data_IF_425562035794
#
_entry.id   IF_425562035794
#
_cell.length_a   1.000
_cell.length_b   1.000
_cell.length_c   1.000
_cell.angle_alpha   90.00
_cell.angle_beta   90.00
_cell.angle_gamma   90.00
#
_symmetry.space_group_name_H-M   'P 1'
#
loop_
_entity.id
_entity.type
_entity.pdbx_description
1 polymer ?
#
# COMPACT_ATOMS: atom_id res chain seq x y z
N UNK A 1 75.95 -22.99 -17.44
CA UNK A 1 75.11 -23.71 -18.54
C UNK A 1 73.52 -23.67 -17.79
N UNK A 2 72.83 -23.12 -18.47
CA UNK A 2 70.91 -23.26 -17.71
C UNK A 2 70.80 -22.59 -16.80
N UNK A 3 70.35 -20.93 -17.44
CA UNK A 3 69.43 -20.15 -16.40
C UNK A 3 68.49 -20.18 -16.99
N UNK A 4 67.48 -20.77 -16.18
CA UNK A 4 65.67 -20.43 -16.30
C UNK A 4 65.34 -19.55 -16.50
N UNK A 5 64.20 -19.54 -17.34
CA UNK A 5 63.34 -18.12 -17.54
C UNK A 5 62.24 -18.45 -16.25
N UNK A 6 61.85 -17.33 -15.41
CA UNK A 6 60.30 -17.45 -14.30
C UNK A 6 59.82 -15.96 -15.06
N UNK A 7 58.75 -16.24 -15.53
CA UNK A 7 57.46 -16.02 -16.04
C UNK A 7 56.88 -15.25 -14.98
N UNK A 8 56.96 -13.81 -14.71
CA UNK A 8 55.93 -13.23 -13.63
C UNK A 8 55.04 -13.00 -14.38
N UNK A 9 53.71 -13.25 -13.10
CA UNK A 9 52.42 -13.05 -13.23
C UNK A 9 52.04 -11.56 -13.03
N UNK A 10 51.77 -10.64 -13.40
CA UNK A 10 51.02 -9.25 -13.35
C UNK A 10 49.83 -9.43 -12.77
N UNK A 11 49.51 -9.06 -11.66
CA UNK A 11 48.27 -8.88 -11.26
C UNK A 11 47.37 -7.66 -11.24
N UNK A 12 46.95 -7.19 -12.18
CA UNK A 12 46.14 -5.69 -12.08
C UNK A 12 44.61 -6.10 -11.24
N UNK A 13 45.02 -5.12 -10.22
CA UNK A 13 44.22 -5.04 -9.19
C UNK A 13 43.23 -3.97 -9.50
N UNK A 14 41.86 -3.78 -10.46
CA UNK A 14 40.89 -3.04 -10.90
C UNK A 14 40.42 -2.47 -9.34
N UNK A 15 40.40 -1.30 -9.25
CA UNK A 15 40.00 -0.62 -7.82
C UNK A 15 38.17 -0.17 -8.43
N UNK A 16 37.66 -0.51 -8.37
CA UNK A 16 35.80 -0.19 -8.48
C UNK A 16 35.44 0.98 -7.84
N UNK A 17 35.22 2.10 -7.83
CA UNK A 17 35.39 3.34 -7.53
C UNK A 17 33.49 3.17 -7.13
N UNK A 18 33.51 3.01 -5.70
CA UNK A 18 32.07 2.63 -5.40
C UNK A 18 31.40 4.44 -5.74
N UNK A 19 30.28 4.90 -6.74
CA UNK A 19 29.57 6.11 -6.80
C UNK A 19 28.50 6.15 -5.32
N UNK A 20 28.73 7.26 -4.79
CA UNK A 20 27.98 7.53 -3.60
C UNK A 20 26.61 8.03 -4.19
N UNK A 21 25.47 7.38 -3.88
CA UNK A 21 24.07 8.05 -4.17
C UNK A 21 23.56 8.88 -3.59
N UNK A 22 22.65 9.88 -4.55
CA UNK A 22 22.08 10.66 -3.83
C UNK A 22 21.30 10.73 -2.45
N UNK A 23 21.68 11.68 -1.25
CA UNK A 23 20.38 11.43 -0.26
C UNK A 23 19.26 11.37 -0.66
N UNK A 24 18.10 10.62 -0.21
CA UNK A 24 16.93 10.37 -0.58
C UNK A 24 16.18 8.79 -1.40
N UNK A 25 17.04 8.19 -1.59
CA UNK A 25 17.11 6.70 -2.61
C UNK A 25 17.42 6.00 -1.25
N UNK A 26 16.42 5.09 -0.05
CA UNK A 26 16.39 4.14 0.79
C UNK A 26 16.48 2.98 0.03
N UNK A 27 17.96 2.39 -0.04
CA UNK A 27 17.92 1.31 -0.70
C UNK A 27 17.21 -0.18 -0.12
N UNK A 28 16.51 -0.89 -1.38
CA UNK A 28 15.88 -1.30 -1.35
C UNK A 28 15.42 -2.11 0.10
N UNK A 29 14.85 -2.80 1.19
CA UNK A 29 15.00 -3.71 1.73
C UNK A 29 15.55 -4.83 1.40
N UNK A 30 16.82 -5.22 2.19
CA UNK A 30 17.74 -6.25 1.15
C UNK A 30 16.56 -7.29 0.74
N UNK A 31 15.82 -7.78 -0.31
CA UNK A 31 15.00 -8.78 -0.67
C UNK A 31 15.25 -10.24 0.76
N UNK A 32 14.43 -10.02 1.91
CA UNK A 32 14.94 -11.31 2.57
C UNK A 32 14.04 -12.42 2.25
N UNK A 33 15.26 -13.14 1.49
CA UNK A 33 14.69 -15.00 0.84
C UNK A 33 14.42 -15.82 2.36
N UNK A 34 13.04 -16.24 2.45
CA UNK A 34 12.80 -17.07 3.35
C UNK A 34 13.46 -18.43 2.89
N UNK A 35 14.19 -19.30 4.22
CA UNK A 35 14.57 -20.80 3.84
C UNK A 35 13.25 -21.32 3.41
N UNK A 36 13.68 -22.76 3.00
CA UNK A 36 12.47 -23.86 2.86
C UNK A 36 11.78 -23.93 3.90
N UNK A 37 11.69 -23.92 4.69
CA UNK A 37 11.26 -24.17 6.24
C UNK A 37 10.37 -23.06 6.44
N UNK A 38 11.21 -21.86 6.40
CA UNK A 38 10.33 -20.80 7.00
C UNK A 38 8.85 -20.63 5.60
N UNK A 39 9.51 -21.00 4.31
CA UNK A 39 7.94 -20.55 3.77
C UNK A 39 7.39 -21.68 3.25
N UNK A 40 7.58 -22.85 3.84
CA UNK A 40 6.61 -23.91 4.49
C UNK A 40 5.40 -23.23 5.42
N UNK A 41 6.16 -23.12 5.90
CA UNK A 41 5.62 -22.47 7.86
C UNK A 41 4.88 -21.42 7.69
N UNK A 42 5.12 -19.87 6.33
CA UNK A 42 4.38 -19.15 5.73
C UNK A 42 3.26 -19.74 5.25
N UNK A 43 3.19 -20.63 4.43
CA UNK A 43 2.38 -21.67 3.83
C UNK A 43 1.49 -21.83 4.25
N UNK A 44 2.04 -23.11 5.09
CA UNK A 44 0.93 -23.62 6.09
C UNK A 44 0.37 -22.77 7.28
N UNK A 45 0.97 -21.58 7.81
CA UNK A 45 -0.21 -21.06 8.73
C UNK A 45 -0.72 -19.43 7.67
N UNK A 46 -0.49 -18.95 7.02
CA UNK A 46 -0.70 -17.72 6.37
C UNK A 46 -1.58 -17.85 5.09
N UNK A 47 -0.64 -18.59 3.91
CA UNK A 47 -1.87 -18.28 2.78
C UNK A 47 -2.21 -19.67 2.43
N UNK A 48 -2.95 -20.90 3.84
CA UNK A 48 -4.09 -21.53 4.04
C UNK A 48 -5.14 -20.65 4.86
N UNK A 49 -5.02 -19.53 5.68
CA UNK A 49 -5.87 -19.04 5.92
C UNK A 49 -6.35 -18.21 4.28
N UNK A 50 -6.21 -17.38 3.86
CA UNK A 50 -6.10 -16.65 2.46
C UNK A 50 -6.70 -17.69 1.59
N UNK A 51 -6.79 -19.20 1.52
CA UNK A 51 -7.60 -20.16 0.54
C UNK A 51 -8.58 -20.74 1.00
N UNK A 52 -8.67 -20.26 2.61
CA UNK A 52 -9.66 -20.98 3.12
C UNK A 52 -10.88 -21.03 2.89
N UNK A 53 -12.51 -21.77 2.29
CA UNK A 53 -13.56 -21.35 2.12
C UNK A 53 -14.12 -21.01 3.15
N UNK A 54 -14.78 -19.97 2.50
CA UNK A 54 -15.43 -19.24 3.67
C UNK A 54 -17.10 -18.99 3.20
N UNK A 55 -17.78 -19.99 1.96
CA UNK A 55 -18.99 -19.64 1.89
C UNK A 55 -19.44 -19.27 0.51
N UNK A 56 -18.34 -18.24 -0.25
CA UNK A 56 -18.40 -17.38 -1.58
C UNK A 56 -19.95 -16.86 -1.71
N UNK A 57 -19.82 -16.38 -3.25
CA UNK A 57 -20.86 -14.70 -3.27
C UNK A 57 -22.30 -14.85 -3.23
N UNK A 58 -23.04 -16.54 -2.97
CA UNK A 58 -24.18 -16.43 -2.43
C UNK A 58 -24.07 -17.63 -1.25
N UNK A 59 -24.50 -16.64 -0.12
CA UNK A 59 -24.41 -17.17 1.20
C UNK A 59 -22.90 -17.94 2.22
N UNK A 60 -21.96 -16.44 2.28
CA UNK A 60 -21.07 -17.26 2.65
C UNK A 60 -20.08 -16.11 2.67
N UNK A 61 -19.11 -15.58 3.22
CA UNK A 61 -17.91 -14.97 3.26
C UNK A 61 -16.72 -15.64 2.12
N UNK A 62 -16.73 -14.56 1.13
CA UNK A 62 -15.39 -15.38 -0.06
C UNK A 62 -14.27 -15.59 0.57
N UNK A 63 -13.26 -16.69 0.51
CA UNK A 63 -11.88 -16.55 0.69
C UNK A 63 -11.00 -15.49 0.69
N UNK A 64 -10.53 -14.88 1.02
CA UNK A 64 -9.57 -13.82 0.47
C UNK A 64 -9.04 -13.64 -0.05
N UNK A 65 -8.25 -14.66 -0.72
CA UNK A 65 -7.74 -14.98 -2.45
C UNK A 65 -8.77 -14.46 -3.78
N UNK A 66 -9.84 -14.73 -3.45
CA UNK A 66 -11.03 -14.49 -4.56
C UNK A 66 -11.07 -13.06 -4.41
N UNK A 67 -10.79 -12.20 -3.32
CA UNK A 67 -10.87 -10.35 -3.58
C UNK A 67 -9.29 -10.15 -4.01
N UNK A 68 -8.38 -10.73 -3.20
CA UNK A 68 -6.70 -10.40 -2.90
C UNK A 68 -5.99 -10.61 -4.29
N UNK A 69 -6.42 -11.49 -5.33
CA UNK A 69 -5.72 -11.96 -6.61
C UNK A 69 -6.35 -10.77 -7.60
N UNK A 70 -7.44 -10.40 -7.61
CA UNK A 70 -8.01 -9.36 -9.08
C UNK A 70 -8.82 -8.61 -8.78
N UNK A 71 -9.50 -8.44 -7.75
CA UNK A 71 -10.63 -7.23 -7.63
C UNK A 71 -9.56 -6.48 -6.59
N UNK A 72 -8.16 -6.37 -6.30
CA UNK A 72 -7.82 -5.27 -5.64
C UNK A 72 -6.46 -5.06 -6.00
N UNK A 73 -6.26 -4.06 -6.42
CA UNK A 73 -4.82 -3.35 -7.35
C UNK A 73 -4.19 -2.69 -5.84
N UNK A 74 -4.51 -2.95 -5.00
CA UNK A 74 -3.98 -2.12 -3.57
C UNK A 74 -3.05 -2.47 -2.76
N UNK A 75 -2.70 -2.31 -1.85
CA UNK A 75 -1.58 -2.64 -0.75
C UNK A 75 -1.44 -4.43 -0.44
N UNK A 76 -2.78 -4.82 -0.83
CA UNK A 76 -2.94 -6.35 -0.77
C UNK A 76 -3.14 -6.76 -2.17
N UNK A 77 -2.36 -7.34 -2.84
CA UNK A 77 -2.60 -7.90 -4.09
C UNK A 77 -1.55 -9.03 -4.18
N UNK A 78 -2.45 -10.17 -3.97
CA UNK A 78 -1.99 -11.33 -3.98
C UNK A 78 -1.65 -12.27 -5.36
N UNK A 79 -0.63 -12.81 -5.46
CA UNK A 79 -0.74 -13.76 -7.09
C UNK A 79 -2.11 -14.88 -7.59
N UNK A 80 -2.38 -14.79 -8.33
CA UNK A 80 -3.16 -15.89 -8.61
C UNK A 80 -2.64 -17.40 -8.00
N UNK A 81 -3.59 -17.75 -7.95
CA UNK A 81 -3.12 -19.82 -6.82
C UNK A 81 -2.85 -20.54 -8.91
N UNK A 82 -1.56 -21.16 -8.81
CA UNK A 82 -1.48 -22.10 -9.65
C UNK A 82 -2.33 -23.34 -10.24
N UNK A 83 -3.14 -23.56 -8.78
CA UNK A 83 -4.11 -24.45 -8.64
C UNK A 83 -5.02 -25.00 -7.29
N UNK A 84 -5.65 -25.76 -7.29
CA UNK A 84 -6.32 -26.06 -5.89
C UNK A 84 -4.93 -25.98 -4.48
N UNK A 85 -4.36 -26.68 -4.70
CA UNK A 85 -3.19 -26.43 -3.77
C UNK A 85 -2.12 -25.53 -3.34
N UNK A 86 -2.98 -24.01 -3.86
CA UNK A 86 -1.91 -22.95 -3.27
C UNK A 86 -1.00 -22.12 -4.72
N UNK A 87 -0.34 -21.74 -4.25
CA UNK A 87 0.53 -21.42 -4.90
C UNK A 87 2.16 -22.24 -5.18
N UNK A 88 2.77 -21.51 -6.57
CA UNK A 88 4.26 -22.19 -6.27
C UNK A 88 5.32 -21.54 -5.40
N UNK A 89 6.23 -22.12 -4.80
CA UNK A 89 7.36 -21.14 -4.28
C UNK A 89 7.79 -20.15 -4.59
N UNK A 90 7.54 -19.93 -5.62
CA UNK A 90 7.89 -18.50 -7.02
C UNK A 90 6.72 -17.42 -6.35
N UNK A 91 5.67 -17.92 -6.35
CA UNK A 91 4.50 -17.02 -6.24
C UNK A 91 4.61 -17.06 -4.88
N UNK A 92 4.65 -17.74 -3.43
CA UNK A 92 4.70 -17.48 -2.33
C UNK A 92 5.89 -16.71 -1.82
N UNK A 93 6.67 -16.78 -2.37
CA UNK A 93 7.70 -16.04 -2.18
C UNK A 93 7.24 -14.37 -2.44
N UNK A 94 6.71 -14.08 -3.52
CA UNK A 94 5.99 -12.52 -4.10
C UNK A 94 4.71 -12.56 -2.79
N UNK A 95 4.31 -13.07 -2.80
CA UNK A 95 2.71 -13.07 -1.54
C UNK A 95 3.72 -12.48 -0.22
N UNK A 96 4.45 -13.39 -0.23
CA UNK A 96 5.38 -13.22 0.77
C UNK A 96 6.05 -11.65 1.02
N UNK A 97 6.76 -10.88 0.14
CA UNK A 97 6.90 -9.53 -0.10
C UNK A 97 5.47 -8.39 0.19
N UNK A 98 4.67 -8.83 -0.16
CA UNK A 98 2.99 -8.15 -0.13
C UNK A 98 3.01 -8.55 1.47
N UNK A 99 2.66 -9.37 1.91
CA UNK A 99 2.55 -9.97 3.10
C UNK A 99 2.93 -9.36 4.66
N UNK A 100 4.43 -9.14 4.09
CA UNK A 100 5.62 -8.06 4.96
C UNK A 100 5.04 -6.84 5.29
N UNK A 101 4.56 -6.41 3.98
CA UNK A 101 4.32 -4.80 4.45
C UNK A 101 3.26 -4.42 5.02
N UNK A 102 2.23 -5.26 5.58
CA UNK A 102 1.21 -5.47 6.19
C UNK A 102 1.07 -6.29 8.06
N UNK A 103 2.64 -6.09 8.15
CA UNK A 103 2.94 -7.05 9.68
C UNK A 103 3.79 -5.80 10.01
N UNK A 104 3.47 -5.58 11.63
CA UNK A 104 4.93 -5.43 12.09
C UNK A 104 4.95 -5.95 13.54
N UNK A 105 6.66 -6.27 13.13
CA UNK A 105 7.43 -7.17 14.21
C UNK A 105 7.15 -7.05 15.47
N UNK A 106 7.76 -5.63 15.97
CA UNK A 106 7.60 -4.26 16.99
C UNK A 106 6.42 -4.42 17.64
N UNK A 107 5.32 -4.70 17.38
CA UNK A 107 4.17 -4.52 17.84
C UNK A 107 2.87 -5.20 16.73
N UNK A 108 2.97 -6.88 17.11
CA UNK A 108 2.70 -7.69 16.33
C UNK A 108 0.59 -7.57 16.41
N UNK A 109 -0.13 -7.00 17.03
CA UNK A 109 -1.48 -6.65 17.17
C UNK A 109 -1.74 -5.63 16.53
N UNK A 110 -0.99 -4.47 16.17
CA UNK A 110 -0.80 -3.33 14.95
C UNK A 110 -0.92 -3.41 13.77
N UNK A 111 -0.87 -4.79 13.56
CA UNK A 111 -0.48 -5.41 11.77
C UNK A 111 -1.70 -5.48 11.17
N UNK A 112 -1.56 -4.71 10.33
CA UNK A 112 -3.13 -4.51 9.42
C UNK A 112 -3.03 -5.72 8.72
N UNK A 113 -2.99 -6.78 8.75
CA UNK A 113 -2.55 -8.16 8.31
C UNK A 113 -3.78 -8.60 9.59
N UNK A 114 -3.46 -8.50 10.77
CA UNK A 114 -4.74 -8.19 11.72
C UNK A 114 -5.62 -8.31 11.94
N UNK A 115 -5.66 -6.63 11.77
CA UNK A 115 -6.75 -5.91 11.88
C UNK A 115 -7.77 -5.57 10.73
N UNK A 116 -7.69 -5.75 9.94
CA UNK A 116 -8.47 -5.64 8.99
C UNK A 116 -9.58 -6.87 8.76
N UNK A 117 -9.06 -8.00 9.05
CA UNK A 117 -9.92 -9.35 9.14
C UNK A 117 -11.30 -9.18 10.24
N UNK A 118 -10.33 -8.94 11.44
CA UNK A 118 -10.98 -8.59 12.95
C UNK A 118 -12.13 -7.88 12.93
N UNK A 119 -13.40 -7.90 13.79
CA UNK A 119 -14.39 -7.02 14.03
C UNK A 119 -14.05 -5.66 14.76
N UNK A 120 -14.75 -4.30 13.75
CA UNK A 120 -14.23 -3.19 15.26
C UNK A 120 -14.89 -3.60 16.16
N UNK A 121 -15.61 -4.17 16.52
CA UNK A 121 -16.33 -4.44 18.02
C UNK A 121 -15.04 -5.03 19.04
N UNK A 122 -14.18 -5.68 18.30
CA UNK A 122 -12.76 -6.39 19.48
C UNK A 122 -11.52 -5.21 18.87
N UNK A 123 -11.81 -4.31 18.05
CA UNK A 123 -10.22 -3.49 17.63
C UNK A 123 -10.28 -3.50 16.61
N UNK A 124 -10.67 -4.25 15.95
CA UNK A 124 -10.43 -4.31 14.31
C UNK A 124 -10.67 -3.07 13.66
N UNK A 125 -10.18 -3.18 11.94
CA UNK A 125 -10.60 -2.01 11.25
C UNK A 125 -11.44 -2.89 10.25
N UNK A 126 -12.20 -1.09 9.66
CA UNK A 126 -13.13 -1.34 8.81
C UNK A 126 -12.30 -2.22 7.42
N UNK A 127 -13.17 -3.14 7.03
CA UNK A 127 -12.62 -4.42 5.41
C UNK A 127 -13.75 -4.20 4.78
N UNK A 128 -13.55 -4.08 3.05
CA UNK A 128 -14.90 -4.06 2.23
C UNK A 128 -15.20 -5.90 2.32
N UNK A 129 -14.26 -6.79 2.58
CA UNK A 129 -14.48 -8.73 1.81
C UNK A 129 -15.64 -8.69 3.56
N UNK A 130 -15.52 -8.03 4.37
CA UNK A 130 -16.44 -8.23 5.58
C UNK A 130 -15.36 -8.66 7.00
N UNK A 131 -16.63 -9.13 8.25
CA UNK A 131 -15.42 -9.51 9.41
C UNK A 131 -15.29 -11.02 9.43
N UNK A 132 -14.38 -11.14 9.11
CA UNK A 132 -13.79 -12.66 9.39
C UNK A 132 -13.67 -13.29 10.74
N UNK A 133 -12.72 -12.76 11.52
CA UNK A 133 -12.61 -12.78 12.99
C UNK A 133 -13.70 -11.83 13.82
N UNK A 134 -14.26 -11.92 14.48
CA UNK A 134 -15.38 -11.65 15.86
C UNK A 134 -14.43 -11.63 17.05
N UNK A 135 -13.66 -12.05 17.36
CA UNK A 135 -12.17 -11.92 18.65
C UNK A 135 -11.13 -11.79 18.03
N UNK A 136 -10.33 -11.71 18.73
CA UNK A 136 -8.64 -11.55 19.27
C UNK A 136 -8.44 -12.92 19.99
N UNK A 137 -8.93 -14.01 20.20
CA UNK A 137 -9.28 -15.20 20.39
C UNK A 137 -9.31 -16.35 19.48
N UNK A 138 -9.97 -15.65 17.87
CA UNK A 138 -10.01 -16.70 17.02
C UNK A 138 -8.64 -17.88 16.44
N UNK A 139 -9.02 -18.88 16.50
CA UNK A 139 -7.81 -19.82 16.16
C UNK A 139 -7.00 -19.16 15.34
N UNK A 140 -7.51 -18.75 13.81
CA UNK A 140 -6.72 -18.27 12.74
C UNK A 140 -5.98 -16.90 12.98
N UNK A 141 -6.48 -15.87 13.65
CA UNK A 141 -5.76 -14.41 14.28
C UNK A 141 -4.85 -15.01 15.27
N UNK A 142 -5.16 -15.94 16.36
CA UNK A 142 -4.12 -16.33 16.89
C UNK A 142 -2.88 -16.69 16.42
N UNK A 143 -2.67 -18.09 15.15
CA UNK A 143 -1.92 -18.42 14.82
C UNK A 143 -0.94 -17.58 13.97
N UNK A 144 -1.77 -16.33 13.04
CA UNK A 144 -1.13 -15.02 12.57
C UNK A 144 -0.48 -14.59 13.26
N UNK A 145 -0.82 -14.22 14.72
CA UNK A 145 -0.41 -13.74 15.37
C UNK A 145 1.00 -14.01 15.77
N UNK A 146 1.37 -15.00 16.24
CA UNK A 146 2.00 -16.52 16.83
C UNK A 146 3.08 -16.37 15.74
N UNK A 147 2.24 -16.42 14.52
CA UNK A 147 3.33 -16.18 13.06
C UNK A 147 4.43 -15.16 13.27
N UNK A 148 3.41 -13.93 13.26
CA UNK A 148 4.16 -12.87 13.42
C UNK A 148 5.40 -12.67 14.54
N UNK A 149 5.07 -13.25 15.44
CA UNK A 149 6.14 -12.64 16.94
C UNK A 149 7.07 -14.18 16.95
N UNK A 150 6.81 -14.96 15.78
CA UNK A 150 7.95 -16.10 15.71
C UNK A 150 9.59 -15.32 15.09
N UNK A 151 9.29 -14.07 14.27
CA UNK A 151 10.20 -13.78 13.70
C UNK A 151 10.92 -12.64 14.55
N UNK A 152 11.97 -12.19 13.99
CA UNK A 152 12.84 -10.79 14.79
C UNK A 152 11.56 -9.99 15.09
N UNK A 153 11.72 -9.20 16.26
CA UNK A 153 11.35 -8.05 16.16
C UNK A 153 11.27 -7.01 15.40
N UNK A 154 12.73 -6.35 15.18
CA UNK A 154 13.15 -5.50 13.94
C UNK A 154 12.79 -5.99 12.32
N UNK A 155 12.17 -7.01 12.17
CA UNK A 155 12.48 -7.54 10.47
C UNK A 155 11.67 -6.71 9.92
N UNK A 156 10.25 -6.40 10.13
CA UNK A 156 9.17 -6.05 9.52
C UNK A 156 8.35 -4.88 10.25
N UNK A 157 9.67 -3.62 10.72
CA UNK A 157 8.84 -2.58 11.48
C UNK A 157 8.37 -1.56 9.89
N UNK A 158 6.94 -0.96 9.85
CA UNK A 158 6.49 0.00 8.91
C UNK A 158 7.23 1.23 9.73
N UNK A 159 8.44 1.77 8.66
CA UNK A 159 8.30 3.41 9.21
C UNK A 159 7.00 4.21 9.79
N UNK A 160 7.42 5.37 10.61
CA UNK A 160 6.52 5.81 10.65
C UNK A 160 5.53 6.83 10.29
N UNK A 161 4.73 6.54 9.76
CA UNK A 161 3.31 7.47 8.84
C UNK A 161 3.54 8.81 9.07
N UNK A 162 4.08 9.06 8.12
CA UNK A 162 4.57 10.99 7.81
C UNK A 162 2.98 11.35 8.16
N UNK A 163 3.45 12.79 8.63
CA UNK A 163 1.66 13.79 9.40
C UNK A 163 1.45 13.85 7.84
N UNK A 164 0.12 14.41 7.56
CA UNK A 164 -0.01 14.65 6.08
C UNK A 164 -0.78 16.13 6.56
N UNK A 165 -0.43 16.91 6.04
CA UNK A 165 -0.29 18.76 6.59
C UNK A 165 -1.98 18.85 6.00
N UNK A 166 -2.56 19.39 6.80
CA UNK A 166 -3.73 20.21 6.69
C UNK A 166 -4.21 21.81 5.22
N UNK A 167 -2.28 22.47 5.90
CA UNK A 167 -2.61 23.76 5.39
C UNK A 167 -2.33 23.76 3.90
N UNK A 168 -1.46 22.63 3.59
CA UNK A 168 -1.13 22.23 1.78
C UNK A 168 -2.34 21.52 1.65
N UNK A 169 -2.93 20.46 2.05
CA UNK A 169 -4.42 20.64 1.86
C UNK A 169 -5.36 21.29 1.56
N UNK A 170 -5.49 22.51 2.24
CA UNK A 170 -6.20 23.50 2.05
C UNK A 170 -6.10 24.31 1.09
N UNK A 171 -4.61 24.39 0.93
CA UNK A 171 -4.43 25.62 -0.44
C UNK A 171 -4.09 24.99 -1.37
N UNK A 172 -3.78 23.27 -1.49
CA UNK A 172 -3.44 22.81 -3.08
C UNK A 172 -3.74 21.79 -3.07
N UNK A 173 -4.42 20.92 -2.42
CA UNK A 173 -5.26 19.40 -2.68
C UNK A 173 -6.63 20.15 -2.49
N UNK A 174 -7.30 20.87 -2.19
CA UNK A 174 -8.81 21.03 -2.03
C UNK A 174 -9.18 21.28 -3.56
N UNK A 175 -8.39 22.58 -3.93
CA UNK A 175 -8.96 23.52 -5.08
C UNK A 175 -8.78 21.89 -6.55
N UNK A 176 -8.28 21.31 -6.22
CA UNK A 176 -8.12 20.09 -7.15
C UNK A 176 -9.66 19.19 -7.18
N UNK A 177 -10.42 19.31 -6.44
CA UNK A 177 -11.58 18.72 -6.48
C UNK A 177 -12.88 19.34 -6.96
N UNK A 178 -12.14 20.82 -6.81
CA UNK A 178 -13.79 21.94 -7.49
C UNK A 178 -13.10 22.08 -8.98
N UNK A 179 -11.58 22.19 -8.97
CA UNK A 179 -11.31 22.42 -10.18
C UNK A 179 -11.30 21.36 -11.47
N UNK A 180 -12.06 21.09 -12.53
CA UNK A 180 -12.08 20.50 -13.70
C UNK A 180 -10.76 20.44 -14.67
N UNK A 181 -9.86 19.50 -15.30
CA UNK A 181 -9.26 19.84 -16.09
C UNK A 181 -10.12 19.82 -17.66
N UNK A 182 -9.77 20.66 -18.81
CA UNK A 182 -10.17 20.56 -19.47
C UNK A 182 -10.74 19.87 -20.32
N UNK A 183 -12.36 19.60 -20.10
CA UNK A 183 -13.01 18.38 -20.80
C UNK A 183 -13.45 17.43 -20.05
N UNK A 184 -12.54 17.61 -18.69
CA UNK A 184 -13.03 16.71 -17.34
C UNK A 184 -14.08 16.80 -16.56
N UNK A 185 -15.01 15.96 -15.88
CA UNK A 185 -15.79 16.05 -14.82
C UNK A 185 -15.18 16.58 -13.28
N UNK A 186 -15.64 17.47 -12.56
CA UNK A 186 -14.99 18.01 -11.12
C UNK A 186 -14.97 16.64 -9.89
N UNK A 187 -14.16 16.15 -9.82
CA UNK A 187 -14.17 15.30 -8.51
C UNK A 187 -15.75 15.57 -7.64
N UNK A 188 -15.86 16.95 -7.04
CA UNK A 188 -17.11 17.21 -6.47
C UNK A 188 -18.43 16.87 -7.06
N UNK A 189 -18.63 16.41 -8.19
CA UNK A 189 -19.97 15.83 -8.44
C UNK A 189 -20.29 14.44 -8.90
N UNK A 190 -19.16 13.92 -7.88
CA UNK A 190 -19.22 12.19 -7.19
C UNK A 190 -19.02 12.69 -6.15
N UNK A 191 -18.07 13.20 -5.17
CA UNK A 191 -17.39 12.86 -3.92
C UNK A 191 -17.59 14.28 -3.18
N UNK A 192 -18.69 14.56 -3.33
CA UNK A 192 -19.23 15.73 -2.75
C UNK A 192 -20.37 15.72 -1.28
N UNK A 193 -20.33 14.23 -1.26
CA UNK A 193 -21.16 14.05 -0.08
C UNK A 193 -21.09 12.37 0.39
N UNK A 194 -21.75 11.86 1.56
CA UNK A 194 -21.22 10.39 2.03
C UNK A 194 -20.42 10.38 2.30
N UNK A 195 -20.22 8.40 2.81
CA UNK A 195 -18.65 8.25 3.17
C UNK A 195 -17.66 7.84 2.16
N UNK A 196 -18.10 8.99 0.61
CA UNK A 196 -16.97 9.11 0.27
C UNK A 196 -16.78 10.76 -0.06
N UNK A 197 -17.32 11.56 0.56
CA UNK A 197 -17.94 13.01 0.61
C UNK A 197 -16.53 13.94 0.84
N UNK A 198 -15.18 13.31 0.30
CA UNK A 198 -14.17 14.20 0.58
C UNK A 198 -13.87 15.81 -0.22
N UNK A 199 -14.76 16.11 -1.25
CA UNK A 199 -14.65 16.85 -1.99
C UNK A 199 -15.88 17.44 -2.01
N UNK A 200 -16.28 17.95 -1.20
CA UNK A 200 -17.34 19.61 -1.40
C UNK A 200 -16.82 20.76 -2.55
N UNK A 201 -17.91 20.76 -3.15
CA UNK A 201 -18.04 22.04 -3.90
C UNK A 201 -17.58 23.36 -2.76
N UNK A 202 -17.02 24.58 -3.26
CA UNK A 202 -16.79 25.45 -2.71
C UNK A 202 -17.93 26.26 -2.01
N UNK A 203 -18.06 26.78 -0.66
CA UNK A 203 -19.45 27.38 -0.34
C UNK A 203 -19.66 28.84 -1.27
N UNK A 204 -20.42 29.47 -0.48
CA UNK A 204 -20.68 30.74 -1.05
C UNK A 204 -19.31 31.86 -1.13
N UNK A 205 -18.94 32.23 -2.58
CA UNK A 205 -17.95 33.17 -2.96
C UNK A 205 -16.48 32.26 -3.45
N UNK A 206 -16.87 31.07 -4.18
CA UNK A 206 -15.84 30.00 -4.20
C UNK A 206 -14.82 29.43 -3.20
N UNK A 207 -15.15 29.70 -2.04
CA UNK A 207 -14.21 29.26 -1.27
C UNK A 207 -14.82 28.59 -0.21
N UNK A 208 -14.04 27.43 1.18
CA UNK A 208 -14.42 26.59 2.03
C UNK A 208 -14.23 27.21 3.10
N UNK A 209 -14.99 26.99 4.09
CA UNK A 209 -14.88 27.69 5.21
C UNK A 209 -14.02 26.72 5.70
N UNK A 210 -13.41 26.79 7.19
CA UNK A 210 -12.42 26.10 7.97
C UNK A 210 -13.32 24.67 8.51
N UNK A 211 -14.09 24.94 8.64
CA UNK A 211 -14.92 23.74 9.30
C UNK A 211 -15.13 22.71 8.34
N UNK A 212 -15.64 22.77 6.34
CA UNK A 212 -15.58 22.38 5.40
C UNK A 212 -14.56 22.09 5.07
N UNK A 213 -13.46 22.53 5.08
CA UNK A 213 -12.10 22.21 4.99
C UNK A 213 -11.42 20.54 5.33
N UNK A 214 -11.58 21.56 7.42
CA UNK A 214 -11.20 20.25 8.24
C UNK A 214 -12.21 19.12 8.01
N UNK A 215 -13.51 19.02 7.70
CA UNK A 215 -14.22 18.30 7.75
C UNK A 215 -13.72 17.41 6.12
N UNK A 216 -13.54 17.46 5.49
CA UNK A 216 -12.65 17.12 3.94
C UNK A 216 -11.64 16.40 4.19
N UNK A 217 -10.69 16.71 5.02
CA UNK A 217 -9.23 16.38 5.09
C UNK A 217 -9.70 15.18 6.03
N UNK A 218 -10.38 15.47 7.21
CA UNK A 218 -10.71 14.28 7.96
C UNK A 218 -11.55 12.93 6.97
N UNK A 219 -11.92 13.14 5.93
CA UNK A 219 -12.64 12.11 5.20
C UNK A 219 -11.60 11.69 3.89
N UNK A 220 -10.66 12.35 3.54
CA UNK A 220 -9.65 12.43 2.49
C UNK A 220 -8.66 11.24 3.01
N UNK A 221 -8.21 11.56 4.13
CA UNK A 221 -7.37 10.38 5.13
C UNK A 221 -7.60 8.94 5.33
N UNK A 222 -8.88 9.04 5.02
CA UNK A 222 -9.96 7.38 5.08
C UNK A 222 -8.88 6.73 3.65
N UNK A 223 -8.99 7.50 2.38
CA UNK A 223 -8.71 7.15 1.30
C UNK A 223 -7.08 7.51 0.87
N UNK A 224 -6.15 7.76 1.49
CA UNK A 224 -4.49 8.02 1.15
C UNK A 224 -4.30 6.67 2.10
N UNK A 225 -3.52 6.24 2.05
CA UNK A 225 -2.28 6.02 2.92
C UNK A 225 -1.00 6.56 2.81
N UNK A 226 -0.53 6.82 4.24
CA UNK A 226 0.37 8.03 4.23
C UNK A 226 1.78 7.16 4.20
N UNK A 227 2.74 8.25 3.58
CA UNK A 227 3.88 7.65 3.16
C UNK A 227 3.86 6.63 1.73
N UNK A 228 2.96 6.50 0.72
CA UNK A 228 2.55 5.45 -0.28
C UNK A 228 1.83 5.90 -1.02
N UNK A 229 1.84 6.79 -1.91
CA UNK A 229 0.89 7.78 -3.29
C UNK A 229 0.51 6.57 -4.13
N UNK A 230 1.02 5.42 -4.32
CA UNK A 230 1.03 4.37 -5.50
C UNK A 230 -0.36 3.75 -4.79
N UNK A 231 -0.54 3.65 -3.69
CA UNK A 231 -0.76 2.69 -2.79
C UNK A 231 -2.80 3.46 -2.53
N UNK A 232 -2.47 4.51 -2.84
CA UNK A 232 -3.69 5.63 -2.05
C UNK A 232 -5.04 5.81 -3.06
N UNK A 233 -5.93 4.94 -2.44
CA UNK A 233 -7.10 5.14 -3.45
C UNK A 233 -7.44 6.46 -4.23
N UNK A 234 -6.80 7.81 -3.29
CA UNK A 234 -6.71 8.83 -3.94
C UNK A 234 -6.61 8.73 -5.59
N UNK A 235 -4.98 8.52 -5.50
CA UNK A 235 -4.16 8.56 -6.58
C UNK A 235 -4.27 7.22 -7.74
N UNK A 236 -4.79 6.46 -6.94
CA UNK A 236 -4.87 5.11 -7.64
C UNK A 236 -6.05 5.03 -8.63
N UNK A 237 -7.57 5.77 -7.83
CA UNK A 237 -8.50 5.42 -8.97
C UNK A 237 -8.46 6.40 -9.61
N UNK A 238 -8.54 7.41 -9.75
CA UNK A 238 -8.36 8.60 -11.05
C UNK A 238 -7.25 8.54 -12.35
N UNK A 239 -6.38 7.51 -11.71
CA UNK A 239 -5.34 7.63 -12.38
C UNK A 239 -5.35 6.99 -13.67
N UNK A 240 -5.15 6.70 -14.94
CA UNK A 240 -5.40 5.67 -16.37
C UNK A 240 -4.75 4.02 -16.04
N UNK A 241 -5.53 3.27 -16.64
CA UNK A 241 -4.61 2.12 -16.45
C UNK A 241 -3.24 1.61 -16.78
N UNK A 242 -2.81 2.52 -17.84
CA UNK A 242 -1.59 2.56 -18.73
C UNK A 242 -0.43 3.27 -17.68
N UNK A 243 -0.88 3.38 -16.99
CA UNK A 243 -0.08 4.65 -15.87
C UNK A 243 0.05 4.00 -14.89
N UNK A 244 -0.54 2.68 -14.50
CA UNK A 244 -0.58 2.27 -12.87
C UNK A 244 -1.85 2.49 -12.40
N UNK A 245 -2.73 2.94 -12.63
CA UNK A 245 -3.99 3.10 -12.03
C UNK A 245 -4.73 2.27 -11.95
N UNK A 246 -5.92 1.97 -10.87
CA UNK A 246 -6.91 0.74 -10.71
C UNK A 246 -7.86 0.65 -12.10
N UNK A 247 -8.20 -0.36 -12.60
CA UNK A 247 -8.82 -0.58 -14.08
C UNK A 247 -10.56 0.04 -13.00
N UNK A 248 -11.28 0.30 -11.60
CA UNK A 248 -12.32 0.58 -11.64
C UNK A 248 -11.92 1.93 -10.64
N UNK A 249 -12.77 2.72 -11.22
CA UNK A 249 -13.18 4.14 -10.51
C UNK A 249 -14.64 4.13 -10.90
N UNK A 250 -15.40 3.96 -11.81
CA UNK A 250 -16.63 4.29 -12.20
C UNK A 250 -17.38 5.61 -12.09
N UNK A 251 -15.92 6.16 -12.63
CA UNK A 251 -15.66 7.81 -13.36
C UNK A 251 -14.70 8.04 -14.17
N UNK A 252 -14.58 9.14 -14.80
CA UNK A 252 -13.32 9.81 -15.78
C UNK A 252 -11.99 9.28 -14.68
N UNK A 253 -11.27 9.31 -15.94
CA UNK A 253 -9.68 9.47 -15.40
C UNK A 253 -9.24 10.89 -15.50
N UNK A 254 -8.81 11.54 -14.32
CA UNK A 254 -7.77 12.57 -14.17
C UNK A 254 -6.83 12.49 -14.84
N UNK A 255 -5.79 11.37 -14.72
CA UNK A 255 -4.57 11.68 -14.93
C UNK A 255 -3.71 10.33 -15.82
N UNK A 256 -3.29 10.69 -16.90
CA UNK A 256 -2.88 9.95 -17.66
C UNK A 256 -1.67 9.06 -17.25
N UNK A 257 -0.85 9.54 -16.70
CA UNK A 257 0.51 9.10 -16.00
C UNK A 257 1.01 9.47 -14.53
N UNK A 258 1.67 9.16 -13.81
CA UNK A 258 2.43 9.59 -12.57
C UNK A 258 3.51 10.65 -12.94
N UNK A 259 3.94 10.95 -13.72
CA UNK A 259 4.43 11.99 -14.68
C UNK A 259 3.75 13.36 -14.12
N UNK A 260 2.32 13.17 -14.32
CA UNK A 260 1.46 14.40 -14.59
C UNK A 260 1.91 15.18 -13.43
N UNK A 261 1.90 16.60 -13.16
CA UNK A 261 2.57 17.32 -12.39
C UNK A 261 1.69 17.65 -10.70
N UNK A 262 0.49 17.59 -10.93
CA UNK A 262 -0.59 17.54 -10.23
C UNK A 262 -0.95 16.00 -9.52
N UNK A 263 -0.90 14.83 -10.38
CA UNK A 263 -0.42 13.66 -9.62
C UNK A 263 0.75 13.53 -8.34
N UNK A 264 1.93 14.19 -9.49
CA UNK A 264 3.33 14.35 -8.73
C UNK A 264 3.01 14.78 -7.37
N UNK A 265 2.24 16.71 -7.08
CA UNK A 265 2.23 17.29 -6.07
C UNK A 265 1.25 16.56 -5.07
N UNK A 266 0.39 16.05 -5.19
CA UNK A 266 -0.39 14.94 -4.34
C UNK A 266 0.32 13.43 -3.77
N UNK A 267 1.54 13.04 -4.86
CA UNK A 267 2.03 12.16 -4.50
C UNK A 267 3.00 12.68 -3.30
N UNK A 268 3.46 13.91 -3.56
CA UNK A 268 4.49 14.67 -2.64
C UNK A 268 3.78 14.82 -1.24
N UNK A 269 2.68 15.10 -0.87
CA UNK A 269 1.29 15.66 0.44
C UNK A 269 1.32 14.16 0.70
N UNK A 270 1.24 13.23 -0.22
CA UNK A 270 0.79 12.06 0.72
C UNK A 270 2.03 11.74 1.52
N UNK A 271 3.43 11.54 0.64
CA UNK A 271 4.53 11.33 1.19
C UNK A 271 4.93 12.27 2.56
N UNK A 272 3.86 13.38 2.68
CA UNK A 272 4.56 14.08 4.09
C UNK A 272 5.38 15.36 3.40
N UNK A 273 5.52 15.65 2.53
CA UNK A 273 6.91 16.09 1.62
C UNK A 273 6.53 17.58 1.56
N UNK A 274 5.20 17.87 1.47
CA UNK A 274 4.65 19.02 0.75
C UNK A 274 4.41 19.66 2.47
N UNK A 275 4.40 20.87 2.73
CA UNK A 275 3.59 21.23 3.94
C UNK A 275 3.67 23.41 3.66
N UNK A 276 2.58 23.61 4.66
CA UNK A 276 2.52 25.41 4.26
C UNK A 276 1.29 25.16 2.92
N UNK A 277 1.56 26.50 2.99
CA UNK A 277 0.48 26.52 1.74
C UNK A 277 1.14 27.09 0.56
N UNK A 278 2.13 26.80 0.36
CA UNK A 278 3.10 26.64 -1.28
C UNK A 278 2.45 25.79 -2.08
N UNK A 279 2.03 25.73 -3.27
CA UNK A 279 2.34 24.33 -4.47
C UNK A 279 2.76 24.15 -5.40
N UNK A 280 4.12 25.18 -5.07
CA UNK A 280 5.18 24.67 -5.73
C UNK A 280 5.96 23.70 -5.44
#
# INVERSE_FOLDING_TARGET
>A
MMTRVGLGLVCCLAAVAAVALPPGIVAPVAAQTLSTEELETYRGTVESVFMEDRGGTIGGYASCVMCHTWQTSVRFSLETPNSNAGWSSEQSMRNFEVVSQLINTADPESSRLLLKPLSPDAGGLTHTGGTYWTSADDPEYVALLDWIRSMPDDAFVPPPEPEIDFNFFRACVQPVFANPREGQLRCSNCHSTGLIGFAPAPGRGDEWSDEEAQRAYQLITRVITPGNPEQSRLLLKPLHPDGGGAYTHNGPRRWQSRDDPEWQMLAGWVRGERTGSSCS
#
